data_IF_741063651116
#
_entry.id   IF_741063651116
#
_cell.length_a   1.000
_cell.length_b   1.000
_cell.length_c   1.000
_cell.angle_alpha   90.00
_cell.angle_beta   90.00
_cell.angle_gamma   90.00
#
_symmetry.space_group_name_H-M   'P 1'
#
loop_
_entity.id
_entity.type
_entity.pdbx_description
1 polymer ?
#
# COMPACT_ATOMS: atom_id res chain seq x y z
N UNK A 1 15.97 -1.26 4.00
CA UNK A 1 16.14 -1.22 5.36
C UNK A 1 15.56 0.26 5.96
N UNK A 2 15.89 1.40 5.22
CA UNK A 2 16.33 3.28 5.69
C UNK A 2 14.76 3.59 5.56
N UNK A 3 13.85 3.06 5.51
CA UNK A 3 12.63 3.92 5.29
C UNK A 3 11.45 4.31 6.57
N UNK A 4 12.38 3.90 7.27
CA UNK A 4 11.48 3.93 8.84
C UNK A 4 11.20 5.17 10.17
N UNK A 5 10.20 6.20 10.08
CA UNK A 5 10.12 6.68 10.57
C UNK A 5 8.84 7.14 11.66
N UNK A 6 9.50 7.38 12.89
CA UNK A 6 8.76 7.74 14.15
C UNK A 6 7.19 8.66 14.02
N UNK A 7 6.18 8.90 14.10
CA UNK A 7 5.25 9.69 14.48
C UNK A 7 6.16 11.09 14.92
N UNK A 8 6.40 11.30 15.46
CA UNK A 8 7.09 12.30 16.32
C UNK A 8 7.94 13.11 15.01
N UNK A 9 9.02 12.50 14.58
CA UNK A 9 9.98 13.07 13.67
C UNK A 9 9.16 13.26 12.71
N UNK A 10 8.32 12.26 11.85
CA UNK A 10 7.73 12.77 10.68
C UNK A 10 6.63 14.51 10.81
N UNK A 11 6.13 14.17 11.88
CA UNK A 11 5.10 15.61 12.45
C UNK A 11 6.15 16.97 12.86
N UNK A 12 7.41 16.90 13.34
CA UNK A 12 8.19 17.85 13.40
C UNK A 12 8.85 18.03 11.97
N UNK A 13 9.14 17.23 10.80
CA UNK A 13 9.78 17.68 9.75
C UNK A 13 9.01 17.25 8.09
N UNK A 14 7.71 17.65 8.70
CA UNK A 14 6.71 16.88 7.95
C UNK A 14 6.89 17.68 6.32
N UNK A 15 7.38 19.10 6.18
CA UNK A 15 7.71 19.40 4.87
C UNK A 15 8.52 18.67 4.33
N UNK A 16 10.04 18.60 5.08
CA UNK A 16 11.40 17.92 4.04
C UNK A 16 10.70 16.48 3.70
N UNK A 17 10.13 15.52 4.59
CA UNK A 17 9.41 14.22 4.73
C UNK A 17 8.28 13.99 3.09
N UNK A 18 7.38 15.53 2.81
CA UNK A 18 6.74 15.84 1.68
C UNK A 18 7.31 15.55 0.82
N UNK A 19 8.33 16.64 0.44
CA UNK A 19 9.27 16.76 -0.32
C UNK A 19 10.03 15.27 -1.06
N UNK A 20 10.66 14.61 -0.05
CA UNK A 20 11.55 13.15 0.05
C UNK A 20 10.35 12.58 -0.91
N UNK A 21 9.06 12.28 -0.23
CA UNK A 21 8.03 11.20 -0.86
C UNK A 21 7.72 11.79 -2.22
N UNK A 22 7.41 13.22 -2.90
CA UNK A 22 7.36 14.00 -3.71
C UNK A 22 8.21 13.14 -4.80
N UNK A 23 9.14 13.13 -4.53
CA UNK A 23 10.51 12.67 -5.54
C UNK A 23 10.63 10.97 -5.02
N UNK A 24 9.58 10.28 -4.87
CA UNK A 24 9.63 9.14 -5.37
C UNK A 24 10.19 8.12 -4.22
N UNK A 25 10.32 8.89 -2.92
CA UNK A 25 10.79 8.19 -1.60
C UNK A 25 9.54 7.59 -1.08
N UNK A 26 9.80 6.48 -0.54
CA UNK A 26 8.60 5.81 0.70
C UNK A 26 8.51 5.46 2.05
N UNK A 27 7.71 5.78 2.73
CA UNK A 27 8.36 5.39 4.54
C UNK A 27 7.12 4.90 5.37
N UNK A 28 7.60 3.77 5.86
CA UNK A 28 6.81 3.08 6.73
C UNK A 28 6.98 3.93 8.21
N UNK A 29 5.49 4.65 8.90
CA UNK A 29 5.58 5.25 10.15
C UNK A 29 4.92 4.52 11.11
N UNK A 30 5.98 4.26 12.19
CA UNK A 30 5.97 3.82 13.57
C UNK A 30 5.28 4.75 14.65
N UNK A 31 4.53 3.77 15.43
CA UNK A 31 4.77 4.28 16.64
C UNK A 31 4.87 3.53 18.26
N UNK A 32 5.55 3.29 19.21
CA UNK A 32 5.90 2.49 19.78
C UNK A 32 6.28 1.06 20.02
N UNK A 33 7.26 1.02 18.34
CA UNK A 33 7.87 -0.55 17.92
C UNK A 33 6.32 -0.90 17.13
N UNK A 34 5.22 -0.33 16.54
CA UNK A 34 4.05 -0.77 16.24
C UNK A 34 4.10 0.14 14.53
N UNK A 35 4.07 -0.66 13.57
CA UNK A 35 3.83 -0.15 12.12
C UNK A 35 1.75 0.38 12.56
N UNK A 36 1.84 1.53 11.43
CA UNK A 36 0.84 2.28 11.68
C UNK A 36 0.15 2.57 10.22
N UNK A 37 0.81 3.14 9.31
CA UNK A 37 0.81 3.19 7.49
C UNK A 37 2.37 3.56 6.96
N UNK A 38 1.88 3.21 5.71
CA UNK A 38 3.36 4.16 4.79
C UNK A 38 2.66 5.43 4.09
N UNK A 39 3.42 6.08 3.79
CA UNK A 39 3.52 7.76 3.42
C UNK A 39 4.48 7.06 1.72
N UNK A 40 3.34 6.93 0.86
CA UNK A 40 4.22 6.98 -0.45
C UNK A 40 3.77 8.19 -1.51
N UNK A 41 4.53 8.23 -2.94
CA UNK A 41 4.53 9.24 -3.71
C UNK A 41 3.00 9.03 -3.93
N UNK A 42 2.66 10.15 -4.16
CA UNK A 42 0.98 9.90 -4.86
C UNK A 42 1.81 9.72 -6.49
N UNK A 43 1.38 8.37 -7.07
CA UNK A 43 1.72 7.94 -8.32
C UNK A 43 -0.14 8.24 -8.84
N UNK A 44 0.01 9.55 -10.22
CA UNK A 44 -1.25 9.18 -10.79
C UNK A 44 -2.28 7.69 -11.52
N UNK A 45 -0.86 7.18 -10.94
CA UNK A 45 -1.57 5.68 -11.83
C UNK A 45 -2.17 4.47 -10.10
N UNK A 46 -1.36 5.05 -9.11
CA UNK A 46 -1.48 4.36 -7.90
C UNK A 46 -3.44 4.16 -7.87
N UNK A 47 -3.78 5.08 -8.17
CA UNK A 47 -5.87 4.71 -7.71
C UNK A 47 -6.02 3.59 -9.48
N UNK A 48 -4.92 3.24 -9.69
CA UNK A 48 -5.60 1.98 -10.67
C UNK A 48 -5.52 0.81 -9.91
N UNK A 49 -6.35 0.19 -9.54
CA UNK A 49 -6.62 -1.25 -9.52
C UNK A 49 -6.15 -1.96 -9.72
N UNK A 50 -5.27 -2.83 -9.96
CA UNK A 50 -4.86 -4.06 -10.83
C UNK A 50 -5.82 -5.20 -10.69
N UNK A 51 -6.25 -5.26 -12.02
CA UNK A 51 -6.98 -6.37 -12.04
C UNK A 51 -6.04 -7.91 -11.48
N UNK A 52 -5.96 -8.67 -10.51
CA UNK A 52 -5.29 -9.61 -10.20
C UNK A 52 -6.30 -10.94 -11.38
N UNK A 53 -7.02 -10.89 -11.34
CA UNK A 53 -7.31 -11.62 -11.74
C UNK A 53 -9.46 -11.27 -11.94
N UNK A 54 -9.21 -11.97 -13.51
CA UNK A 54 -11.14 -11.85 -13.73
C UNK A 54 -11.36 -13.16 -14.02
N UNK A 55 -12.42 -13.62 -12.60
CA UNK A 55 -13.30 -14.81 -12.22
C UNK A 55 -14.28 -15.13 -13.54
N UNK A 56 -14.50 -13.80 -14.45
CA UNK A 56 -15.79 -14.01 -15.48
C UNK A 56 -14.98 -14.66 -16.41
N UNK A 57 -13.68 -14.35 -17.07
CA UNK A 57 -12.99 -15.18 -17.93
C UNK A 57 -12.96 -16.49 -17.86
N UNK A 58 -13.38 -17.74 -16.57
CA UNK A 58 -12.93 -18.55 -16.41
C UNK A 58 -14.16 -19.20 -16.10
N UNK A 59 -15.29 -18.42 -15.69
CA UNK A 59 -17.04 -18.56 -15.29
C UNK A 59 -17.40 -17.63 -15.56
N UNK A 60 -18.14 -17.18 -16.88
CA UNK A 60 -19.09 -16.19 -17.13
C UNK A 60 -20.22 -15.61 -15.95
N UNK A 61 -20.28 -16.63 -15.27
CA UNK A 61 -21.57 -16.41 -13.99
C UNK A 61 -20.82 -16.00 -12.71
N UNK A 62 -19.23 -16.08 -12.78
CA UNK A 62 -18.63 -16.05 -11.35
C UNK A 62 -18.24 -17.24 -11.12
N UNK A 63 -17.03 -17.84 -10.41
CA UNK A 63 -16.77 -18.87 -9.03
C UNK A 63 -17.49 -18.27 -8.14
N UNK A 64 -18.06 -19.94 -7.48
CA UNK A 64 -18.23 -19.56 -6.18
C UNK A 64 -16.59 -19.99 -5.57
N UNK A 65 -16.79 -18.91 -4.06
CA UNK A 65 -15.80 -18.78 -3.64
C UNK A 65 -15.03 -20.14 -2.52
N UNK A 66 -16.05 -21.23 -2.38
CA UNK A 66 -15.96 -22.32 -1.62
C UNK A 66 -15.45 -23.46 -2.48
N UNK A 67 -15.28 -23.25 -3.91
CA UNK A 67 -14.63 -24.23 -5.12
C UNK A 67 -13.24 -23.77 -4.83
N UNK A 68 -12.93 -21.87 -4.91
CA UNK A 68 -11.51 -22.18 -5.17
C UNK A 68 -10.66 -21.97 -3.80
N UNK A 69 -11.81 -22.21 -2.40
CA UNK A 69 -10.68 -22.19 -1.55
C UNK A 69 -10.93 -24.01 -0.77
N UNK A 70 -11.57 -24.59 -1.99
CA UNK A 70 -11.53 -26.37 -1.37
C UNK A 70 -9.77 -26.31 -1.88
N UNK A 71 -9.08 -25.55 -2.78
CA UNK A 71 -7.42 -26.03 -2.88
C UNK A 71 -6.63 -25.59 -2.05
N UNK A 72 -6.85 -24.95 -0.89
CA UNK A 72 -5.57 -24.38 -0.35
C UNK A 72 -5.71 -25.32 1.52
#
# INVERSE_FOLDING_TARGET
MENIVGVKKLRENFAEYAEQVKNGRSFLVMKKSTPLFRIIPADENEDVWEEIIDFTKIKKGGVEIEEILSRL
#
